data_IF_253718123738
#
_entry.id   IF_253718123738
#
_cell.length_a   1.000
_cell.length_b   1.000
_cell.length_c   1.000
_cell.angle_alpha   90.00
_cell.angle_beta   90.00
_cell.angle_gamma   90.00
#
_symmetry.space_group_name_H-M   'P 1'
#
loop_
_entity.id
_entity.type
_entity.pdbx_description
1 polymer ?
#
# COMPACT_ATOMS: atom_id res chain seq x y z
N UNK A 1 25.95 0.72 4.20
CA UNK A 1 25.21 1.61 3.35
C UNK A 1 24.20 2.06 3.01
N UNK A 2 23.68 3.21 2.39
CA UNK A 2 22.48 3.65 2.54
C UNK A 2 21.78 2.89 1.05
N UNK A 3 20.31 2.48 1.79
CA UNK A 3 19.07 1.22 0.16
C UNK A 3 19.20 2.52 -0.92
N UNK A 4 18.80 1.42 -1.72
CA UNK A 4 18.83 2.14 -3.01
C UNK A 4 17.21 2.85 -3.18
N UNK A 5 17.07 3.76 -3.60
CA UNK A 5 16.19 4.32 -4.24
C UNK A 5 14.91 3.19 -4.21
N UNK A 6 15.41 2.13 -5.06
CA UNK A 6 13.96 1.61 -5.51
C UNK A 6 13.88 0.16 -4.05
N UNK A 7 15.26 0.26 -3.30
CA UNK A 7 15.08 -0.62 -2.17
C UNK A 7 14.05 -0.13 -0.83
N UNK A 8 13.93 1.26 -0.92
CA UNK A 8 13.35 1.88 0.17
C UNK A 8 12.01 1.68 -0.64
N UNK A 9 11.55 2.01 -1.68
CA UNK A 9 10.53 1.99 -2.58
C UNK A 9 9.64 0.49 -2.31
N UNK A 10 10.61 -0.47 -2.63
CA UNK A 10 9.92 -1.90 -2.23
C UNK A 10 9.59 -1.88 -0.82
N UNK A 11 10.53 -1.72 0.19
CA UNK A 11 10.20 -2.32 1.67
C UNK A 11 9.20 -1.35 2.22
N UNK A 12 8.99 0.18 1.78
CA UNK A 12 8.03 0.81 2.15
C UNK A 12 6.33 0.11 1.34
N UNK A 13 6.60 -0.46 0.34
CA UNK A 13 5.57 -1.37 -0.26
C UNK A 13 5.25 -2.47 0.36
N UNK A 14 6.08 -3.36 1.02
CA UNK A 14 6.17 -3.96 1.39
C UNK A 14 5.36 -4.09 3.11
N UNK A 15 6.08 -3.08 3.40
CA UNK A 15 5.59 -2.25 5.04
C UNK A 15 4.41 -1.96 4.60
N UNK A 16 3.11 -1.66 4.18
CA UNK A 16 2.28 -0.89 3.76
C UNK A 16 1.28 -1.99 3.60
N UNK A 17 1.85 -3.07 2.34
CA UNK A 17 1.20 -4.31 2.68
C UNK A 17 1.09 -5.26 3.92
N UNK A 18 1.90 -5.27 4.58
CA UNK A 18 1.91 -5.94 6.13
C UNK A 18 0.72 -5.26 6.59
N UNK A 19 0.55 -3.90 6.99
CA UNK A 19 -0.14 -3.22 7.18
C UNK A 19 -1.64 -3.11 6.89
N UNK A 20 -2.03 -3.55 5.69
CA UNK A 20 -2.74 -3.49 4.86
C UNK A 20 -3.53 -5.03 5.07
N UNK A 21 -2.86 -6.35 5.19
CA UNK A 21 -2.93 -7.34 5.69
C UNK A 21 -3.32 -7.70 7.40
N UNK A 22 -2.77 -6.65 8.47
CA UNK A 22 -3.54 -7.33 9.74
C UNK A 22 -4.46 -6.22 9.47
N UNK A 23 -4.55 -4.66 9.23
CA UNK A 23 -6.10 -4.58 8.84
C UNK A 23 -7.08 -4.70 8.40
N UNK A 24 -6.95 -6.19 7.56
CA UNK A 24 -7.73 -7.10 6.95
C UNK A 24 -7.80 -7.80 7.73
N UNK A 25 -7.27 -9.04 8.30
CA UNK A 25 -7.85 -9.55 9.36
C UNK A 25 -8.41 -9.29 10.64
N UNK A 26 -8.18 -7.80 11.26
CA UNK A 26 -9.20 -7.25 12.24
C UNK A 26 -10.60 -7.21 11.22
N UNK A 27 -10.40 -6.70 10.37
CA UNK A 27 -11.80 -6.29 9.63
C UNK A 27 -12.96 -7.64 9.22
N UNK A 28 -12.20 -8.87 8.75
CA UNK A 28 -12.21 -9.65 8.84
C UNK A 28 -13.10 -10.29 10.34
N UNK A 29 -12.06 -10.16 11.43
CA UNK A 29 -12.62 -10.37 12.53
C UNK A 29 -14.05 -9.62 13.38
N UNK A 30 -14.52 -8.48 12.08
CA UNK A 30 -15.45 -7.33 12.64
C UNK A 30 -15.04 -6.06 13.76
N UNK A 31 -13.65 -5.94 13.32
CA UNK A 31 -13.68 -4.85 14.01
C UNK A 31 -13.42 -3.57 12.84
N UNK A 32 -13.93 -2.23 13.05
CA UNK A 32 -13.87 -1.22 12.46
C UNK A 32 -11.98 -0.64 12.72
N UNK A 33 -11.95 -0.48 11.46
CA UNK A 33 -10.29 0.12 11.01
C UNK A 33 -10.66 1.19 10.61
N UNK A 34 -9.70 2.01 10.72
CA UNK A 34 -9.55 3.44 10.37
C UNK A 34 -8.53 3.40 9.32
N UNK A 35 -8.57 3.77 8.34
CA UNK A 35 -7.12 4.16 6.94
C UNK A 35 -7.10 5.29 7.24
N UNK A 36 -6.97 6.14 8.03
CA UNK A 36 -6.71 7.65 7.98
C UNK A 36 -5.27 7.20 7.79
N UNK A 37 -4.44 8.58 6.69
CA UNK A 37 -2.99 8.87 6.39
C UNK A 37 -2.63 7.83 5.38
N UNK A 38 -3.26 6.84 5.37
CA UNK A 38 -3.25 5.94 4.16
C UNK A 38 -3.00 6.47 2.68
N UNK A 39 -3.78 7.66 2.43
CA UNK A 39 -3.53 7.93 1.22
C UNK A 39 -2.40 9.00 0.77
N UNK A 40 -2.04 9.23 2.55
CA UNK A 40 -1.00 10.20 2.19
C UNK A 40 0.37 9.38 1.95
N UNK A 41 0.52 8.43 2.47
CA UNK A 41 1.52 6.97 2.82
C UNK A 41 1.88 6.65 1.28
N UNK A 42 0.59 6.01 0.54
CA UNK A 42 0.32 5.95 -0.86
C UNK A 42 1.19 6.83 -1.87
N UNK A 43 0.46 8.17 -1.38
CA UNK A 43 0.93 9.29 -2.21
C UNK A 43 2.65 9.53 -2.23
N UNK A 44 3.03 9.40 -1.19
CA UNK A 44 4.74 9.45 -0.64
C UNK A 44 5.28 8.54 -1.49
N UNK A 45 4.96 7.05 -1.51
CA UNK A 45 5.48 5.95 -1.98
C UNK A 45 5.29 6.05 -3.76
N UNK A 46 3.96 6.86 -4.15
CA UNK A 46 3.62 6.98 -5.90
C UNK A 46 4.94 7.52 -6.42
N UNK A 47 4.98 9.20 -5.57
CA UNK A 47 5.97 10.27 -6.09
C UNK A 47 7.30 9.42 -6.30
N UNK A 48 7.69 8.48 -5.13
CA UNK A 48 9.07 8.01 -4.79
C UNK A 48 9.41 6.99 -6.17
N UNK A 49 8.00 6.14 -6.69
CA UNK A 49 8.04 5.17 -7.47
C UNK A 49 8.31 6.25 -8.94
N UNK A 50 7.94 7.17 -9.08
CA UNK A 50 7.89 7.93 -10.31
C UNK A 50 8.75 8.59 -10.21
N UNK A 51 9.80 8.44 -9.10
CA UNK A 51 11.16 9.25 -9.40
C UNK A 51 12.43 8.17 -9.51
N UNK A 52 12.02 6.89 -10.03
CA UNK A 52 13.08 5.95 -10.34
C UNK A 52 13.66 6.02 -11.47
N UNK A 53 14.51 5.39 -11.95
CA UNK A 53 15.29 4.90 -13.23
C UNK A 53 14.13 3.97 -14.03
N UNK A 54 14.12 4.06 -14.79
CA UNK A 54 12.86 2.98 -15.99
C UNK A 54 13.85 2.13 -15.87
N UNK A 55 14.74 1.41 -15.39
CA UNK A 55 15.60 0.42 -15.58
C UNK A 55 15.08 -0.45 -14.56
N UNK A 56 14.30 0.42 -13.30
CA UNK A 56 14.01 -0.12 -11.91
C UNK A 56 12.60 -0.41 -12.35
N UNK A 57 11.90 0.16 -12.93
CA UNK A 57 9.60 0.34 -13.14
C UNK A 57 9.30 -0.90 -13.30
N UNK A 58 10.00 -2.03 -13.76
CA UNK A 58 9.69 -3.17 -13.84
C UNK A 58 9.36 -3.79 -12.41
N UNK A 59 10.50 -3.64 -11.64
CA UNK A 59 10.05 -4.03 -9.91
C UNK A 59 9.18 -3.39 -9.42
N UNK A 60 9.33 -2.12 -8.99
CA UNK A 60 8.67 -1.52 -8.60
C UNK A 60 6.95 -1.38 -9.19
N UNK A 61 6.73 -1.42 -10.58
CA UNK A 61 5.10 -2.13 -10.91
C UNK A 61 4.53 -2.89 -10.24
N UNK A 62 5.47 -4.21 -10.02
CA UNK A 62 5.10 -5.21 -9.58
C UNK A 62 4.81 -5.29 -8.40
N UNK A 63 5.81 -4.37 -7.43
CA UNK A 63 5.14 -4.20 -5.93
C UNK A 63 4.06 -3.21 -5.69
N UNK A 64 3.78 -2.22 -6.55
CA UNK A 64 2.82 -1.71 -6.50
C UNK A 64 1.52 -2.27 -7.01
N UNK A 65 1.48 -3.22 -7.87
CA UNK A 65 0.56 -4.23 -8.27
C UNK A 65 -0.23 -4.79 -7.21
N UNK A 66 0.78 -5.51 -6.29
CA UNK A 66 0.57 -5.99 -5.43
C UNK A 66 0.06 -5.35 -4.51
N UNK A 67 0.84 -4.05 -3.88
CA UNK A 67 0.10 -3.63 -2.86
C UNK A 67 -1.22 -2.88 -3.14
N UNK A 68 -1.92 -2.56 -4.55
CA UNK A 68 -2.70 -1.89 -4.63
C UNK A 68 -3.95 -3.44 -4.91
N UNK A 69 -3.42 -4.59 -4.88
CA UNK A 69 -4.50 -6.15 -4.78
C UNK A 69 -4.77 -5.88 -3.53
N UNK A 70 -3.93 -5.98 -2.59
CA UNK A 70 -4.42 -5.95 -0.97
C UNK A 70 -5.50 -5.22 -0.83
N UNK A 71 -4.93 -3.42 -1.24
CA UNK A 71 -5.93 -2.48 -0.65
C UNK A 71 -7.70 -2.60 -0.95
N UNK A 72 -7.36 -3.09 -2.62
CA UNK A 72 -8.51 -3.76 -3.63
C UNK A 72 -9.67 -4.83 -2.23
N UNK A 73 -8.43 -5.50 -1.93
CA UNK A 73 -9.40 -6.83 -0.63
C UNK A 73 -9.92 -6.10 0.26
N UNK A 74 -9.06 -5.16 1.32
CA UNK A 74 -9.32 -4.87 2.61
C UNK A 74 -10.48 -3.85 2.23
N UNK A 75 -10.61 -2.97 0.94
CA UNK A 75 -12.15 -2.45 0.89
C UNK A 75 -13.07 -2.90 0.60
N UNK A 76 -12.98 -4.18 -0.14
CA UNK A 76 -14.38 -4.91 -0.49
C UNK A 76 -15.02 -5.64 0.87
N UNK A 77 -13.97 -5.71 1.99
CA UNK A 77 -14.63 -6.56 3.33
C UNK A 77 -14.70 -4.85 4.23
N UNK A 78 -14.65 -3.71 3.83
CA UNK A 78 -15.14 -2.64 4.44
C UNK A 78 -16.64 -2.02 4.20
N UNK A 79 -17.66 -2.10 5.12
CA UNK A 79 -18.81 -1.23 4.55
C UNK A 79 -18.62 -0.62 3.73
N UNK A 80 -19.67 -0.03 2.53
CA UNK A 80 -19.53 1.17 1.55
C UNK A 80 -19.59 2.49 2.92
N UNK A 81 -19.18 3.42 2.40
CA UNK A 81 -19.19 4.33 3.48
C UNK A 81 -20.37 4.76 3.01
N UNK A 82 -21.15 4.83 3.92
CA UNK A 82 -22.74 5.42 3.77
C UNK A 82 -22.86 7.02 3.40
N UNK A 83 -22.45 7.27 2.12
CA UNK A 83 -23.12 8.75 1.69
C UNK A 83 -24.28 9.35 2.11
N UNK A 84 -24.29 9.75 3.38
CA UNK A 84 -25.69 10.98 3.82
C UNK A 84 -25.55 12.16 3.80
#
# INVERSE_FOLDING_TARGET
MPPTALQAVLATADSLRATLSLARALAEAGRQIDMAGLDGEVATLCAAALALPPACGAEARHALHALRAELESLLALLPRPQTG
#
